data_IF_913486585708
#
_entry.id   IF_913486585708
#
_cell.length_a   1.000
_cell.length_b   1.000
_cell.length_c   1.000
_cell.angle_alpha   90.00
_cell.angle_beta   90.00
_cell.angle_gamma   90.00
#
_symmetry.space_group_name_H-M   'P 1'
#
loop_
_entity.id
_entity.type
_entity.pdbx_description
1 polymer ?
#
# COMPACT_ATOMS: atom_id res chain seq x y z
N UNK A 1 8.76 -24.41 19.45
CA UNK A 1 9.44 -23.27 19.44
C UNK A 1 11.25 -23.81 19.74
N UNK A 2 11.59 -23.62 18.32
CA UNK A 2 13.13 -23.93 18.09
C UNK A 2 13.51 -22.96 18.74
N UNK A 3 14.51 -22.59 20.02
CA UNK A 3 15.09 -21.54 20.92
C UNK A 3 16.71 -21.28 20.12
N UNK A 4 16.74 -20.10 19.37
CA UNK A 4 18.29 -20.30 17.94
C UNK A 4 19.22 -19.29 19.36
N UNK A 5 20.09 -20.34 20.16
CA UNK A 5 21.18 -19.60 20.89
C UNK A 5 22.24 -18.71 19.80
N UNK A 6 22.60 -17.42 19.88
CA UNK A 6 23.27 -17.03 19.20
C UNK A 6 25.28 -17.97 19.99
N UNK A 7 25.81 -17.92 18.92
CA UNK A 7 27.21 -18.61 19.09
C UNK A 7 28.03 -17.92 19.99
N UNK A 8 27.58 -16.55 20.50
CA UNK A 8 29.08 -15.58 20.66
C UNK A 8 27.89 -14.65 21.60
N UNK A 9 28.36 -15.17 23.17
CA UNK A 9 27.49 -14.15 24.09
C UNK A 9 27.97 -13.04 23.90
N UNK A 10 28.78 -12.14 23.44
CA UNK A 10 28.71 -10.68 23.27
C UNK A 10 27.77 -10.48 21.90
N UNK A 11 27.63 -11.43 21.26
CA UNK A 11 26.61 -11.49 20.02
C UNK A 11 25.26 -10.87 20.42
N UNK A 12 25.10 -12.16 21.71
CA UNK A 12 23.69 -12.57 22.49
C UNK A 12 23.47 -11.00 23.36
N UNK A 13 24.61 -9.98 24.09
CA UNK A 13 23.96 -9.51 24.96
C UNK A 13 24.01 -7.98 23.87
N UNK A 14 24.23 -8.39 23.15
CA UNK A 14 24.16 -6.80 21.78
C UNK A 14 22.80 -6.79 21.38
N UNK A 15 22.45 -8.20 21.01
CA UNK A 15 20.78 -8.35 20.55
C UNK A 15 20.38 -8.19 21.52
N UNK A 16 20.18 -8.38 23.02
CA UNK A 16 19.44 -8.23 24.26
C UNK A 16 19.38 -7.09 24.68
N UNK A 17 20.39 -5.76 23.95
CA UNK A 17 20.43 -4.56 24.46
C UNK A 17 19.54 -3.87 23.23
N UNK A 18 19.78 -4.17 22.00
CA UNK A 18 19.41 -3.92 20.85
C UNK A 18 17.84 -4.17 20.47
N UNK A 19 16.98 -3.11 20.56
CA UNK A 19 15.75 -3.26 20.23
C UNK A 19 15.92 -4.37 19.48
N UNK A 20 15.05 -5.39 19.35
CA UNK A 20 14.33 -6.76 18.25
C UNK A 20 14.14 -6.57 17.41
N UNK A 21 15.13 -7.31 16.23
CA UNK A 21 14.80 -6.90 14.68
C UNK A 21 13.67 -6.55 14.28
N UNK A 22 13.53 -5.30 13.70
CA UNK A 22 12.39 -4.84 13.28
C UNK A 22 11.82 -5.52 11.57
N UNK A 23 12.58 -5.98 10.83
CA UNK A 23 12.72 -6.46 9.87
C UNK A 23 13.30 -7.78 9.45
N UNK A 24 12.15 -9.13 8.73
CA UNK A 24 13.12 -10.35 8.69
C UNK A 24 12.47 -10.46 7.04
N UNK A 25 13.87 -10.84 6.41
CA UNK A 25 13.93 -11.13 4.70
C UNK A 25 14.30 -12.46 5.28
N UNK A 26 14.14 -13.19 3.65
CA UNK A 26 14.78 -14.45 3.03
C UNK A 26 15.76 -13.93 1.66
N UNK A 27 16.91 -14.37 1.62
CA UNK A 27 18.05 -13.75 0.26
C UNK A 27 17.60 -14.91 -0.40
N UNK A 28 18.39 -14.72 -1.51
CA UNK A 28 18.09 -15.40 -3.05
C UNK A 28 18.73 -16.34 -2.84
N UNK A 29 19.94 -16.76 -1.41
CA UNK A 29 20.38 -17.91 -1.07
C UNK A 29 19.51 -18.73 -0.17
N UNK A 30 18.26 -18.64 0.26
CA UNK A 30 17.68 -18.79 1.22
C UNK A 30 18.16 -19.03 2.55
N UNK A 31 18.78 -17.87 2.86
CA UNK A 31 19.55 -17.63 4.13
C UNK A 31 18.31 -16.21 4.91
N UNK A 32 18.19 -16.60 6.32
CA UNK A 32 16.90 -15.73 6.89
C UNK A 32 18.02 -13.96 6.99
N UNK A 33 17.97 -12.82 6.83
CA UNK A 33 18.69 -11.37 6.95
C UNK A 33 17.49 -11.04 8.36
N UNK A 34 18.44 -10.89 9.08
CA UNK A 34 17.27 -9.91 10.53
C UNK A 34 17.91 -8.65 10.27
N UNK A 35 17.01 -7.40 10.64
CA UNK A 35 17.24 -5.76 10.46
C UNK A 35 16.54 -5.30 11.38
N UNK A 36 17.28 -4.50 11.91
CA UNK A 36 17.41 -3.54 13.01
C UNK A 36 18.41 -2.72 13.47
N UNK A 37 18.23 -2.21 14.92
CA UNK A 37 20.20 -1.16 15.05
C UNK A 37 21.14 -2.47 14.98
N UNK A 38 20.84 -3.47 14.66
CA UNK A 38 22.09 -4.61 14.19
C UNK A 38 21.57 -5.79 13.11
N UNK A 39 22.53 -5.74 11.75
CA UNK A 39 22.09 -7.15 11.22
C UNK A 39 22.53 -7.83 11.28
N UNK A 40 22.28 -9.22 10.72
CA UNK A 40 22.39 -10.80 10.94
C UNK A 40 22.38 -11.25 10.02
N UNK A 41 22.91 -12.23 9.93
CA UNK A 41 22.15 -13.14 8.85
C UNK A 41 22.26 -14.97 9.22
N UNK A 42 21.07 -15.31 9.83
CA UNK A 42 20.95 -16.70 9.84
C UNK A 42 20.90 -17.89 8.43
N UNK A 43 22.05 -18.56 8.84
CA UNK A 43 22.47 -19.73 7.56
C UNK A 43 21.80 -20.77 7.93
N UNK A 44 20.74 -21.48 7.58
CA UNK A 44 19.48 -22.82 7.87
C UNK A 44 20.93 -23.92 8.08
N UNK A 45 21.07 -24.36 7.13
CA UNK A 45 22.46 -25.31 7.74
C UNK A 45 23.15 -25.69 8.45
N UNK A 46 23.88 -24.43 8.62
CA UNK A 46 25.19 -24.55 9.61
C UNK A 46 24.30 -23.78 11.11
N UNK A 47 23.10 -23.64 11.24
CA UNK A 47 22.42 -22.59 12.56
C UNK A 47 23.38 -22.10 13.09
N UNK A 48 23.55 -21.44 11.96
CA UNK A 48 24.94 -19.83 12.60
C UNK A 48 24.04 -19.05 12.39
N UNK A 49 24.73 -17.91 13.19
CA UNK A 49 23.76 -16.54 13.33
C UNK A 49 25.00 -15.55 13.13
N UNK A 50 25.60 -14.63 11.69
CA UNK A 50 26.90 -14.11 11.44
C UNK A 50 25.66 -12.71 11.41
N UNK A 51 26.81 -11.98 12.36
CA UNK A 51 26.50 -10.21 11.91
C UNK A 51 26.95 -10.17 10.56
N UNK A 52 26.55 -8.91 10.01
CA UNK A 52 26.58 -8.40 8.79
C UNK A 52 27.50 -7.01 9.11
N UNK A 53 28.21 -6.88 8.76
CA UNK A 53 29.19 -5.43 9.08
C UNK A 53 28.74 -4.53 7.71
N UNK A 54 28.50 -3.15 7.62
CA UNK A 54 29.16 -2.66 6.49
C UNK A 54 29.80 -1.31 7.17
N UNK A 55 30.08 -0.83 6.00
CA UNK A 55 31.59 0.17 5.93
C UNK A 55 31.25 1.55 6.91
N UNK A 56 29.90 2.01 7.15
CA UNK A 56 29.37 3.13 7.25
C UNK A 56 28.70 2.88 8.83
N UNK A 57 29.02 3.15 9.55
CA UNK A 57 28.83 2.82 11.09
C UNK A 57 27.70 3.87 11.79
N UNK A 58 26.94 4.21 10.57
CA UNK A 58 25.57 5.35 10.94
C UNK A 58 24.14 4.83 11.19
N UNK A 59 24.88 3.40 10.94
CA UNK A 59 23.02 2.94 10.63
C UNK A 59 22.59 2.60 12.46
N UNK A 60 22.54 4.04 13.01
CA UNK A 60 21.67 3.61 14.58
C UNK A 60 20.14 3.96 14.43
N UNK A 61 19.51 3.09 13.37
CA UNK A 61 18.08 3.20 13.17
C UNK A 61 17.39 2.38 12.66
N UNK A 62 16.15 1.90 13.17
CA UNK A 62 15.51 0.57 12.64
C UNK A 62 14.80 0.83 10.81
N UNK A 63 15.96 -0.25 9.86
CA UNK A 63 15.83 -0.14 8.59
C UNK A 63 14.39 -0.87 8.38
N UNK A 64 13.89 -0.57 7.25
CA UNK A 64 12.96 -1.45 6.70
C UNK A 64 13.00 -1.91 5.39
N UNK A 65 13.12 -3.10 5.04
CA UNK A 65 13.40 -3.79 3.48
C UNK A 65 12.34 -3.55 2.93
N UNK A 66 11.96 -2.74 1.63
CA UNK A 66 11.37 -2.43 0.71
C UNK A 66 11.28 -2.86 -1.03
N UNK A 67 12.52 -3.60 -0.56
CA UNK A 67 12.21 -4.47 -1.47
C UNK A 67 13.64 -4.81 -2.25
N UNK A 68 13.82 -5.12 -3.61
CA UNK A 68 14.92 -5.12 -4.63
C UNK A 68 14.69 -4.70 -5.78
N UNK A 69 15.32 -3.74 -6.40
CA UNK A 69 15.34 -3.58 -7.93
C UNK A 69 16.93 -3.76 -8.84
N UNK A 70 16.86 -4.97 -9.53
CA UNK A 70 17.59 -5.68 -10.00
C UNK A 70 18.19 -6.50 -9.09
N UNK A 71 19.67 -6.53 -8.52
CA UNK A 71 20.57 -7.03 -7.83
C UNK A 71 20.66 -5.93 -6.25
N UNK A 72 20.45 -5.35 -6.13
CA UNK A 72 19.95 -4.57 -4.83
C UNK A 72 19.47 -4.13 -4.28
N UNK A 73 19.38 -4.02 -2.75
CA UNK A 73 18.06 -4.31 -2.18
C UNK A 73 17.99 -2.94 -2.19
N UNK A 74 16.88 -2.54 -1.28
CA UNK A 74 16.37 -1.36 -0.91
C UNK A 74 15.49 -1.32 0.43
N UNK A 75 16.26 -0.26 1.33
CA UNK A 75 16.00 -0.04 2.92
C UNK A 75 15.41 1.59 2.74
N UNK A 76 14.62 1.58 3.63
CA UNK A 76 14.35 3.18 4.11
C UNK A 76 14.16 3.14 5.50
N UNK A 77 14.90 4.33 6.42
CA UNK A 77 14.07 4.64 7.84
C UNK A 77 13.18 5.91 7.04
N UNK A 78 12.84 6.33 8.53
CA UNK A 78 11.78 7.01 7.84
C UNK A 78 12.31 9.37 7.87
N UNK A 79 13.67 8.67 7.28
CA UNK A 79 14.00 10.13 6.83
C UNK A 79 14.93 9.65 5.40
N UNK A 80 15.14 8.74 4.77
CA UNK A 80 15.99 8.41 3.95
C UNK A 80 15.39 6.94 3.14
N UNK A 81 15.73 6.74 2.09
CA UNK A 81 15.70 5.68 1.35
C UNK A 81 17.75 5.20 0.62
N UNK A 82 17.92 4.12 1.33
CA UNK A 82 19.01 3.52 1.07
C UNK A 82 18.99 2.43 0.11
N UNK A 83 20.20 2.18 -0.44
CA UNK A 83 20.13 1.39 -1.66
C UNK A 83 21.69 1.41 -1.78
N UNK A 84 21.79 -0.52 -1.20
CA UNK A 84 23.29 -1.76 -1.08
C UNK A 84 23.77 -1.15 -2.76
N UNK A 85 25.23 -0.75 -2.31
CA UNK A 85 26.29 -0.64 -3.23
C UNK A 85 27.41 -2.01 -3.08
N UNK A 86 27.16 -2.96 -3.86
CA UNK A 86 28.11 -4.22 -3.85
C UNK A 86 29.49 -3.84 -4.29
N UNK A 87 29.51 -3.28 -4.90
CA UNK A 87 30.75 -2.42 -5.14
C UNK A 87 31.78 -1.85 -4.09
N UNK A 88 30.95 -0.98 -3.36
CA UNK A 88 31.48 -0.18 -2.14
C UNK A 88 31.53 -1.06 -0.73
N UNK A 89 30.91 -2.40 -1.09
CA UNK A 89 30.11 -2.42 0.16
C UNK A 89 29.54 -1.62 1.20
N UNK A 90 29.09 -0.82 0.88
CA UNK A 90 27.60 0.52 1.64
C UNK A 90 26.94 0.63 1.25
N UNK A 91 25.98 1.36 2.13
CA UNK A 91 24.80 1.55 1.61
C UNK A 91 24.52 2.96 0.91
N UNK A 92 24.45 3.92 0.17
CA UNK A 92 23.93 5.12 -0.68
C UNK A 92 22.75 5.16 -0.42
N UNK A 93 22.64 6.67 0.13
CA UNK A 93 21.27 7.28 0.41
C UNK A 93 20.97 7.49 -1.00
N UNK A 94 19.76 7.06 -1.76
CA UNK A 94 19.08 8.19 -3.04
C UNK A 94 18.66 9.37 -2.27
N UNK A 95 19.49 10.14 -2.80
CA UNK A 95 18.86 11.80 -3.04
C UNK A 95 17.33 11.75 -3.73
N UNK A 96 16.25 12.33 -2.49
CA UNK A 96 15.32 12.57 -2.95
C UNK A 96 15.22 13.73 -1.69
N UNK A 97 14.70 14.84 -2.76
CA UNK A 97 14.08 15.56 -2.13
C UNK A 97 12.93 15.73 -1.43
N UNK A 98 12.60 15.91 0.14
CA UNK A 98 11.59 15.78 0.56
C UNK A 98 11.22 16.82 1.86
N UNK A 99 10.01 16.85 1.99
CA UNK A 99 9.80 17.80 3.72
C UNK A 99 9.06 17.04 4.81
N UNK A 100 8.83 15.74 5.00
CA UNK A 100 7.82 15.09 5.64
C UNK A 100 8.65 13.31 5.48
N UNK A 101 8.30 12.91 6.99
CA UNK A 101 8.76 11.43 7.34
C UNK A 101 8.03 10.04 6.42
N UNK A 102 8.65 9.72 5.84
CA UNK A 102 8.24 8.11 5.30
C UNK A 102 7.60 7.21 6.41
N UNK A 103 6.38 7.17 5.52
CA UNK A 103 5.24 6.13 6.65
C UNK A 103 5.49 4.90 5.68
N UNK A 104 5.72 4.37 4.82
CA UNK A 104 5.70 3.00 4.10
C UNK A 104 6.33 3.73 2.44
N UNK A 105 6.98 2.82 1.96
CA UNK A 105 7.80 2.83 0.82
C UNK A 105 8.03 1.55 0.54
N UNK A 106 8.00 1.01 -0.93
CA UNK A 106 7.99 -0.04 -1.66
C UNK A 106 8.80 0.25 -3.04
N UNK A 107 9.32 -1.29 -3.95
CA UNK A 107 9.84 -0.61 -5.00
C UNK A 107 9.58 -1.59 -6.04
N UNK A 108 9.13 -1.32 -6.95
CA UNK A 108 8.76 -3.06 -8.28
C UNK A 108 10.21 -2.71 -9.14
N UNK A 109 9.65 -4.06 -9.79
CA UNK A 109 10.72 -5.08 -10.36
C UNK A 109 11.06 -4.07 -11.67
N UNK A 110 10.78 -2.44 -12.27
CA UNK A 110 10.86 -1.56 -12.96
C UNK A 110 11.89 -0.46 -12.51
N UNK A 111 12.09 -0.75 -11.35
CA UNK A 111 12.63 0.50 -10.41
C UNK A 111 12.49 1.65 -10.38
N UNK A 112 10.87 1.19 -9.86
CA UNK A 112 9.83 2.77 -9.20
C UNK A 112 9.60 2.29 -8.24
N UNK A 113 10.26 3.60 -7.22
CA UNK A 113 10.08 3.93 -5.76
C UNK A 113 8.84 4.30 -5.43
N UNK A 114 7.90 3.56 -4.74
CA UNK A 114 7.06 4.13 -4.01
C UNK A 114 6.95 4.75 -2.76
N UNK A 115 6.99 6.01 -2.61
CA UNK A 115 6.93 6.64 -1.16
C UNK A 115 5.51 7.11 -0.74
N UNK A 116 5.30 6.52 0.32
CA UNK A 116 4.47 7.39 1.38
C UNK A 116 4.31 8.03 2.10
N UNK A 117 3.95 9.31 2.53
CA UNK A 117 4.25 10.37 3.25
C UNK A 117 2.55 11.25 3.92
N UNK A 118 2.95 12.01 4.90
CA UNK A 118 2.07 12.35 5.49
C UNK A 118 0.80 13.23 4.87
N UNK A 119 1.52 13.77 3.72
CA UNK A 119 0.66 14.79 2.61
C UNK A 119 0.41 14.09 1.24
N UNK A 120 0.93 12.46 1.32
CA UNK A 120 0.47 11.70 -0.15
C UNK A 120 1.17 10.45 -0.47
N UNK A 121 1.73 10.17 -1.41
CA UNK A 121 1.96 9.06 -2.21
C UNK A 121 2.70 9.58 -3.30
N UNK A 122 4.41 9.75 -3.28
CA UNK A 122 5.04 10.27 -4.79
C UNK A 122 5.69 8.54 -5.36
N UNK A 123 5.57 8.92 -6.41
CA UNK A 123 6.47 7.73 -7.53
C UNK A 123 7.74 8.23 -7.67
N UNK A 124 8.98 7.50 -7.81
CA UNK A 124 10.12 7.58 -8.32
C UNK A 124 10.72 6.97 -9.05
N UNK A 125 11.15 7.00 -10.40
CA UNK A 125 11.02 6.17 -11.37
C UNK A 125 12.81 6.59 -11.84
N UNK A 126 13.50 5.23 -10.90
CA UNK A 126 14.98 5.29 -10.68
C UNK A 126 15.61 5.45 -11.93
N UNK A 127 15.55 4.86 -12.78
CA UNK A 127 16.66 4.77 -13.86
C UNK A 127 16.05 6.29 -14.92
N UNK A 128 15.32 7.22 -14.86
CA UNK A 128 15.32 8.27 -14.95
C UNK A 128 15.02 9.54 -14.28
N UNK A 129 15.28 9.22 -13.37
CA UNK A 129 14.84 10.54 -11.58
C UNK A 129 13.56 11.20 -11.72
N UNK A 130 12.54 10.77 -12.48
CA UNK A 130 11.48 11.30 -12.55
C UNK A 130 10.93 11.05 -11.41
N UNK A 131 9.91 12.19 -10.99
CA UNK A 131 9.08 11.86 -10.04
C UNK A 131 8.01 12.54 -9.98
N UNK A 132 6.68 11.65 -9.69
CA UNK A 132 5.33 12.43 -9.88
C UNK A 132 4.66 11.93 -8.25
N UNK A 133 3.89 12.76 -8.12
CA UNK A 133 2.53 12.69 -7.08
C UNK A 133 1.55 11.73 -7.43
N UNK A 134 1.34 10.93 -6.77
CA UNK A 134 -0.14 9.86 -6.99
C UNK A 134 -1.24 10.47 -6.65
N UNK A 135 -2.28 11.06 -7.05
CA UNK A 135 -3.95 11.54 -6.61
C UNK A 135 -4.54 10.22 -6.24
N UNK A 136 -4.92 10.40 -4.64
CA UNK A 136 -5.50 9.05 -4.51
C UNK A 136 -7.00 9.65 -4.21
N UNK A 137 -7.40 8.47 -4.73
CA UNK A 137 -9.30 9.15 -5.24
C UNK A 137 -9.64 10.02 -4.27
N UNK A 138 -9.79 10.22 -2.93
CA UNK A 138 -10.35 10.84 -1.83
C UNK A 138 -9.70 11.98 -1.07
N UNK A 139 -8.57 12.13 -1.92
CA UNK A 139 -7.58 12.94 -2.15
C UNK A 139 -6.48 13.46 -0.56
N UNK A 140 -7.37 13.17 0.05
CA UNK A 140 -6.47 13.13 1.87
C UNK A 140 -6.03 12.01 2.85
N UNK A 141 -6.16 10.92 1.96
CA UNK A 141 -5.66 9.77 3.01
C UNK A 141 -4.82 9.46 2.94
N UNK A 142 -4.08 9.40 4.79
CA UNK A 142 -2.81 9.37 4.74
C UNK A 142 -2.30 7.33 4.63
N UNK A 143 -1.63 7.06 3.73
CA UNK A 143 -0.92 5.70 3.62
C UNK A 143 0.05 5.49 4.58
N UNK A 144 -0.34 4.62 5.03
CA UNK A 144 0.73 3.98 6.49
C UNK A 144 1.14 2.80 5.85
N UNK A 145 0.77 1.69 4.91
CA UNK A 145 1.44 0.16 4.76
C UNK A 145 1.39 0.70 3.36
N UNK A 146 1.98 -0.21 2.75
CA UNK A 146 2.30 -0.16 1.19
C UNK A 146 3.36 -1.64 0.76
N UNK A 147 2.44 -2.18 -0.25
CA UNK A 147 2.99 -3.10 -1.06
C UNK A 147 2.66 -3.55 -2.45
N UNK A 148 4.35 -3.95 -2.92
CA UNK A 148 3.82 -4.21 -4.72
C UNK A 148 3.76 -5.68 -4.98
N UNK A 149 2.22 -6.47 -5.68
CA UNK A 149 2.22 -7.33 -5.90
C UNK A 149 2.97 -7.89 -7.36
N UNK A 150 3.23 -9.27 -7.54
CA UNK A 150 3.70 -9.59 -8.60
C UNK A 150 3.38 -9.08 -9.67
N UNK A 151 2.03 -8.73 -10.00
CA UNK A 151 1.33 -8.40 -10.81
C UNK A 151 1.72 -6.78 -11.06
N UNK A 152 2.88 -6.16 -10.19
CA UNK A 152 2.95 -4.59 -10.22
C UNK A 152 1.74 -4.13 -10.07
N UNK A 153 0.69 -4.64 -9.32
CA UNK A 153 -0.49 -3.30 -8.72
C UNK A 153 0.47 -3.22 -7.40
N UNK A 154 0.05 -1.83 -6.82
CA UNK A 154 0.43 -0.97 -5.57
C UNK A 154 -0.83 -1.38 -5.03
N UNK A 155 -0.40 -1.82 -3.59
CA UNK A 155 -1.79 -2.16 -2.83
C UNK A 155 -1.01 -0.90 -1.44
N UNK A 156 -2.14 -0.29 -0.91
CA UNK A 156 -1.67 0.61 -0.14
C UNK A 156 -2.82 0.90 1.10
N UNK A 157 -2.43 0.47 2.35
CA UNK A 157 -3.19 0.42 3.32
C UNK A 157 -3.47 2.33 4.05
N UNK A 158 -4.59 2.44 4.26
CA UNK A 158 -5.06 3.54 5.19
C UNK A 158 -6.29 2.96 6.13
N UNK A 159 -6.32 4.55 7.24
CA UNK A 159 -7.63 4.10 7.70
C UNK A 159 -8.96 3.30 7.53
N UNK A 160 -9.25 1.79 7.93
CA UNK A 160 -10.16 1.39 7.45
C UNK A 160 -10.32 1.28 5.61
N UNK A 161 -9.49 1.57 5.32
CA UNK A 161 -9.20 1.55 3.18
C UNK A 161 -8.08 0.95 3.04
N UNK A 162 -8.42 0.07 1.92
CA UNK A 162 -7.37 -0.36 1.00
C UNK A 162 -7.65 0.29 -0.23
N UNK A 163 -6.39 0.41 -1.11
CA UNK A 163 -6.39 0.76 -2.45
C UNK A 163 -5.60 0.15 -3.10
N UNK A 164 -5.91 -0.34 -4.27
CA UNK A 164 -5.20 -1.40 -5.24
C UNK A 164 -5.16 -0.27 -6.46
N UNK A 165 -4.45 -0.17 -6.82
CA UNK A 165 -3.55 0.98 -7.89
C UNK A 165 -3.14 0.45 -8.68
N UNK A 166 -3.76 0.15 -10.02
CA UNK A 166 -2.95 -0.38 -10.99
C UNK A 166 -2.32 0.70 -11.95
N UNK A 167 -1.30 0.98 -11.83
CA UNK A 167 -0.08 1.61 -12.90
C UNK A 167 -0.56 1.60 -14.29
N UNK A 168 -0.26 0.25 -14.85
CA UNK A 168 -0.70 0.66 -16.33
C UNK A 168 -2.14 1.34 -16.79
N UNK A 169 -2.82 1.08 -15.69
CA UNK A 169 -3.88 1.17 -16.28
C UNK A 169 -4.43 2.68 -15.58
N UNK A 170 -3.70 2.94 -15.35
CA UNK A 170 -4.01 4.51 -13.99
C UNK A 170 -5.20 4.81 -13.38
N UNK A 171 -5.65 3.54 -12.85
CA UNK A 171 -6.70 3.19 -11.82
C UNK A 171 -6.99 2.58 -10.54
N UNK A 172 -7.65 2.85 -9.73
CA UNK A 172 -7.83 2.63 -8.43
C UNK A 172 -9.18 1.68 -8.45
N UNK A 173 -8.82 0.77 -7.15
CA UNK A 173 -9.93 -0.02 -6.71
C UNK A 173 -9.75 0.22 -5.03
N UNK A 174 -11.16 0.66 -4.63
CA UNK A 174 -11.00 0.58 -3.37
C UNK A 174 -11.77 -0.03 -2.59
N UNK A 175 -11.73 -1.11 -1.45
CA UNK A 175 -12.17 -1.71 -0.47
C UNK A 175 -12.01 -1.10 1.07
N UNK A 176 -13.12 -1.14 1.51
CA UNK A 176 -13.76 -1.04 2.71
C UNK A 176 -14.56 -1.96 3.77
N UNK A 177 -14.85 -1.46 4.58
CA UNK A 177 -15.77 -2.15 5.45
C UNK A 177 -17.04 -2.98 4.48
N UNK A 178 -17.36 -2.51 3.36
CA UNK A 178 -18.51 -3.16 2.62
C UNK A 178 -17.80 -4.24 1.61
N UNK A 179 -16.65 -4.64 1.98
CA UNK A 179 -15.79 -5.55 1.42
C UNK A 179 -15.41 -6.60 2.05
N UNK A 180 -15.56 -6.14 3.68
CA UNK A 180 -15.17 -6.97 4.99
C UNK A 180 -13.91 -6.42 5.31
N UNK A 181 -13.36 -5.48 4.69
CA UNK A 181 -12.51 -4.90 5.66
C UNK A 181 -12.79 -4.14 6.85
N UNK A 182 -12.53 -4.51 8.37
CA UNK A 182 -12.64 -4.18 9.49
C UNK A 182 -11.98 -2.43 9.63
N UNK A 183 -12.64 -2.14 10.19
CA UNK A 183 -12.15 -0.67 10.70
C UNK A 183 -10.46 -1.20 11.66
N UNK A 184 -9.56 -1.05 10.49
CA UNK A 184 -8.55 -1.15 11.00
C UNK A 184 -7.22 0.01 10.41
N UNK A 185 -6.44 0.66 11.69
CA UNK A 185 -5.39 1.11 11.23
C UNK A 185 -4.01 0.62 11.12
N UNK A 186 -4.04 0.75 9.27
CA UNK A 186 -3.11 -0.44 9.00
C UNK A 186 -1.21 0.39 9.05
N UNK A 187 -0.49 -0.24 9.79
CA UNK A 187 0.74 -0.25 9.80
C UNK A 187 1.77 0.11 9.11
N UNK A 188 2.53 0.87 8.97
CA UNK A 188 3.53 1.33 8.33
C UNK A 188 4.68 -0.32 7.73
N UNK A 189 4.35 -1.44 9.30
CA UNK A 189 5.87 -2.95 8.60
C UNK A 189 4.65 -4.03 8.43
N UNK A 190 3.90 -4.03 8.66
CA UNK A 190 3.06 -5.80 8.39
C UNK A 190 2.35 -5.95 6.91
N UNK A 191 2.89 -4.96 5.74
CA UNK A 191 2.81 -5.45 4.18
C UNK A 191 3.89 -6.69 3.95
N UNK A 192 3.02 -7.84 3.27
CA UNK A 192 4.20 -8.40 2.39
C UNK A 192 2.90 -9.16 1.21
N UNK A 193 3.95 -9.64 0.59
CA UNK A 193 2.83 -10.69 -0.72
C UNK A 193 4.18 -12.02 -0.31
N UNK A 194 2.99 -12.67 -0.05
CA UNK A 194 3.58 -14.24 0.03
C UNK A 194 4.32 -14.78 -1.12
N UNK A 195 4.95 -16.02 -1.24
CA UNK A 195 5.62 -16.93 -2.50
C UNK A 195 4.21 -17.61 -3.34
N UNK A 196 2.64 -17.18 -2.96
CA UNK A 196 2.18 -18.28 -3.27
C UNK A 196 0.82 -16.65 -3.48
N UNK A 197 1.26 -15.84 -3.43
CA UNK A 197 0.93 -14.22 -4.56
C UNK A 197 -0.28 -13.41 -3.08
N UNK A 198 -0.82 -14.07 -2.42
CA UNK A 198 -1.46 -13.41 -1.77
C UNK A 198 -0.86 -12.43 -0.58
N UNK A 199 -1.64 -11.37 -0.44
CA UNK A 199 -0.99 -10.23 0.45
C UNK A 199 -1.25 -10.42 1.48
N UNK A 200 -1.10 -9.86 2.64
CA UNK A 200 -0.84 -9.72 4.03
C UNK A 200 -0.68 -8.26 4.73
N UNK A 201 -1.45 -7.59 5.07
CA UNK A 201 -1.87 -6.21 5.77
C UNK A 201 -1.98 -6.22 7.29
N UNK A 202 -1.35 -6.17 8.37
CA UNK A 202 -1.51 -5.82 9.55
C UNK A 202 -1.90 -4.92 10.06
N UNK A 203 -2.98 -4.84 10.45
CA UNK A 203 -2.98 -3.65 11.78
C UNK A 203 -3.08 -3.79 13.15
N UNK A 204 -4.07 -2.92 13.63
CA UNK A 204 -4.23 -2.45 15.30
C UNK A 204 -5.59 -3.59 15.44
N UNK A 205 -6.67 -4.11 14.51
CA UNK A 205 -7.99 -5.06 14.76
C UNK A 205 -7.03 -6.59 13.99
N UNK A 206 -5.82 -6.86 13.82
CA UNK A 206 -5.54 -7.92 13.34
C UNK A 206 -4.76 -8.05 11.89
N UNK A 207 -5.47 -8.68 11.17
CA UNK A 207 -4.72 -9.24 9.96
C UNK A 207 -5.62 -9.34 9.00
N UNK A 208 -4.99 -8.54 7.72
CA UNK A 208 -5.85 -9.11 6.27
C UNK A 208 -5.31 -9.56 5.45
N UNK A 209 -6.04 -10.50 5.36
CA UNK A 209 -5.47 -11.20 3.71
C UNK A 209 -6.26 -10.97 2.36
N UNK A 210 -5.74 -10.44 1.51
CA UNK A 210 -6.26 -10.24 0.05
C UNK A 210 -5.56 -11.17 -0.96
N UNK A 211 -6.71 -11.85 -0.88
CA UNK A 211 -6.15 -13.23 -1.98
C UNK A 211 -5.83 -12.87 -3.16
N UNK A 212 -4.98 -13.39 -4.18
CA UNK A 212 -4.45 -13.08 -5.21
C UNK A 212 -5.63 -13.17 -6.13
N UNK A 213 -6.41 -13.88 -5.87
CA UNK A 213 -7.68 -13.83 -7.01
C UNK A 213 -8.32 -12.78 -7.21
N UNK A 214 -8.04 -12.24 -6.37
CA UNK A 214 -8.78 -10.48 -6.20
C UNK A 214 -8.02 -10.11 -6.72
N UNK A 215 -8.29 -9.78 -8.15
CA UNK A 215 -7.83 -9.18 -9.34
C UNK A 215 -8.71 -7.79 -8.79
N UNK A 216 -7.85 -6.73 -9.12
CA UNK A 216 -8.69 -5.07 -9.08
C UNK A 216 -9.56 -5.67 -10.55
N UNK A 217 -10.89 -5.41 -10.52
CA UNK A 217 -11.46 -5.61 -11.47
C UNK A 217 -11.13 -4.69 -12.44
N UNK A 218 -11.62 -4.88 -14.08
CA UNK A 218 -11.74 -3.98 -14.53
C UNK A 218 -12.76 -2.86 -14.23
N UNK A 219 -12.64 -1.64 -13.93
CA UNK A 219 -13.06 -0.56 -14.13
C UNK A 219 -15.18 -1.01 -13.68
N UNK A 220 -15.40 -0.82 -12.88
CA UNK A 220 -17.14 -1.82 -12.94
C UNK A 220 -17.78 -0.93 -13.87
N UNK A 221 -18.63 -1.48 -14.41
CA UNK A 221 -19.45 -1.17 -15.20
C UNK A 221 -19.98 0.25 -15.09
N UNK A 222 -20.05 1.01 -16.05
CA UNK A 222 -20.46 2.43 -15.65
C UNK A 222 -21.40 2.47 -15.48
N UNK A 223 -22.47 3.09 -14.03
CA UNK A 223 -23.06 3.22 -12.98
C UNK A 223 -23.95 4.64 -13.92
N UNK A 224 -25.38 3.87 -14.32
CA UNK A 224 -26.34 4.93 -15.15
C UNK A 224 -27.45 5.32 -14.69
N UNK A 225 -27.53 6.24 -14.00
CA UNK A 225 -28.80 6.54 -13.09
C UNK A 225 -29.85 7.12 -14.18
N UNK A 226 -31.03 6.24 -14.23
CA UNK A 226 -32.34 6.29 -15.17
C UNK A 226 -32.97 7.00 -14.30
N UNK A 227 -33.94 8.01 -14.90
CA UNK A 227 -34.95 8.84 -14.84
C UNK A 227 -36.02 7.52 -14.61
N UNK A 228 -36.87 7.61 -13.76
CA UNK A 228 -38.01 6.24 -13.95
C UNK A 228 -39.11 6.90 -14.07
N UNK A 229 -39.54 8.25 -13.32
CA UNK A 229 -40.77 8.45 -13.21
C UNK A 229 -40.34 10.00 -12.87
N UNK A 230 -41.58 10.83 -13.05
CA UNK A 230 -41.74 12.44 -12.32
C UNK A 230 -42.81 12.53 -12.28
N UNK A 231 -43.21 12.74 -10.90
CA UNK A 231 -44.76 12.81 -10.31
C UNK A 231 -44.42 14.80 -10.19
N UNK A 232 -46.03 15.29 -10.40
CA UNK A 232 -45.88 16.78 -10.13
C UNK A 232 -47.38 16.54 -9.44
N UNK A 233 -47.52 16.90 -8.64
CA UNK A 233 -48.81 17.33 -7.57
C UNK A 233 -49.28 15.87 -7.43
N UNK A 234 -48.73 14.83 -7.32
CA UNK A 234 -49.34 13.19 -7.46
C UNK A 234 -49.41 12.69 -8.80
N UNK A 235 -49.34 13.27 -9.98
CA UNK A 235 -49.14 13.01 -10.95
C UNK A 235 -48.18 12.70 -11.83
N UNK A 236 -48.14 11.39 -12.33
CA UNK A 236 -47.16 11.35 -13.20
C UNK A 236 -46.93 12.00 -14.08
N UNK A 237 -45.99 12.56 -14.34
CA UNK A 237 -45.56 13.68 -15.78
C UNK A 237 -45.10 12.52 -17.03
N UNK A 238 -45.17 12.32 -17.87
CA UNK A 238 -44.07 12.32 -19.08
C UNK A 238 -43.54 12.71 -19.76
N UNK A 239 -41.66 12.59 -19.02
CA UNK A 239 -40.84 13.06 -19.10
C UNK A 239 -40.11 12.27 -20.38
N UNK A 240 -39.78 13.29 -21.79
CA UNK A 240 -39.03 12.87 -22.79
C UNK A 240 -37.60 13.41 -22.76
N UNK A 241 -36.71 12.23 -22.69
CA UNK A 241 -35.19 12.48 -22.42
C UNK A 241 -34.59 13.72 -23.17
N UNK A 242 -33.90 14.34 -22.66
CA UNK A 242 -33.09 15.79 -22.99
C UNK A 242 -33.90 16.57 -23.76
N UNK A 243 -35.25 16.93 -23.07
CA UNK A 243 -36.24 18.44 -23.10
C UNK A 243 -35.88 18.88 -21.87
N UNK A 244 -36.65 19.77 -21.87
CA UNK A 244 -36.72 21.44 -20.63
C UNK A 244 -38.53 20.54 -19.89
N UNK A 245 -38.43 20.56 -19.28
CA UNK A 245 -39.43 20.54 -18.69
C UNK A 245 -39.61 21.79 -17.44
N UNK A 246 -41.19 22.56 -18.26
CA UNK A 246 -41.51 23.19 -17.26
C UNK A 246 -42.11 23.06 -16.15
N UNK A 247 -41.79 23.61 -14.47
CA UNK A 247 -42.46 23.36 -14.01
C UNK A 247 -43.65 24.49 -12.99
N UNK A 248 -45.10 24.20 -13.35
CA UNK A 248 -45.18 25.65 -12.27
C UNK A 248 -44.80 25.98 -11.06
N UNK A 249 -44.88 27.35 -11.02
CA UNK A 249 -44.47 27.77 -10.07
C UNK A 249 -45.16 27.72 -8.76
N UNK A 250 -46.31 27.13 -8.72
CA UNK A 250 -47.94 27.08 -7.76
C UNK A 250 -47.81 25.37 -7.60
N UNK A 251 -46.66 24.45 -7.94
CA UNK A 251 -46.39 23.17 -7.75
C UNK A 251 -46.60 23.09 -5.93
N UNK A 252 -46.81 21.71 -5.54
CA UNK A 252 -46.72 21.45 -4.19
C UNK A 252 -46.11 20.52 -3.66
N UNK A 253 -45.67 19.49 -4.88
CA UNK A 253 -44.75 18.02 -4.65
C UNK A 253 -44.37 18.18 -5.76
N UNK A 254 -43.18 17.66 -6.14
CA UNK A 254 -41.98 17.23 -7.15
C UNK A 254 -41.54 15.56 -6.84
N UNK A 255 -42.13 14.47 -7.09
CA UNK A 255 -41.41 13.62 -6.72
C UNK A 255 -40.42 12.98 -8.21
N UNK A 256 -39.39 12.66 -7.71
CA UNK A 256 -38.27 12.38 -9.26
C UNK A 256 -37.57 10.71 -8.48
N UNK A 257 -37.99 9.68 -9.27
CA UNK A 257 -38.21 8.60 -9.31
C UNK A 257 -36.56 7.99 -10.17
N UNK A 258 -35.77 7.66 -9.61
CA UNK A 258 -34.65 7.15 -10.32
C UNK A 258 -34.18 6.15 -10.17
N UNK A 259 -33.44 5.11 -11.10
CA UNK A 259 -32.76 3.72 -11.15
C UNK A 259 -31.53 3.91 -11.20
N UNK A 260 -31.30 3.43 -10.16
CA UNK A 260 -29.37 2.92 -11.10
C UNK A 260 -29.15 1.80 -11.53
N UNK A 261 -28.56 2.08 -12.58
CA UNK A 261 -27.78 0.40 -13.69
C UNK A 261 -26.87 0.09 -13.67
N UNK A 262 -26.28 -0.79 -13.35
CA UNK A 262 -24.74 -1.07 -13.32
C UNK A 262 -24.14 -1.10 -11.97
N UNK A 263 -23.04 -1.02 -11.77
CA UNK A 263 -22.23 -1.35 -10.59
C UNK A 263 -22.41 -2.52 -10.06
N UNK A 264 -21.55 -2.75 -9.14
CA UNK A 264 -21.59 -3.49 -8.12
C UNK A 264 -22.46 -3.83 -7.06
N UNK A 265 -23.47 -5.00 -6.65
CA UNK A 265 -24.40 -4.41 -6.27
C UNK A 265 -24.20 -4.85 -4.81
N UNK A 266 -23.17 -4.80 -4.02
CA UNK A 266 -22.45 -5.03 -2.76
C UNK A 266 -21.92 -3.55 -2.19
N UNK A 267 -22.04 -2.51 -3.12
CA UNK A 267 -21.11 -1.09 -2.49
C UNK A 267 -22.73 -0.66 -1.99
N UNK A 268 -22.48 0.09 -0.82
CA UNK A 268 -23.41 1.12 -0.24
C UNK A 268 -23.14 2.55 -1.19
N UNK A 269 -24.76 3.16 -1.67
CA UNK A 269 -24.44 4.12 -2.73
C UNK A 269 -24.90 5.37 -1.90
N UNK A 270 -23.97 6.17 -1.89
CA UNK A 270 -24.49 7.55 -1.49
C UNK A 270 -24.39 8.47 -2.53
N UNK A 271 -26.13 9.28 -2.49
CA UNK A 271 -26.18 10.17 -3.45
C UNK A 271 -25.75 11.88 -2.66
N UNK A 272 -25.65 12.52 -3.20
CA UNK A 272 -25.72 14.02 -2.72
C UNK A 272 -26.22 14.81 -4.51
N UNK A 273 -27.33 15.86 -3.77
CA UNK A 273 -28.18 16.40 -4.84
C UNK A 273 -27.95 17.72 -4.71
#
# INVERSE_FOLDING_TARGET
>A
YQHFSLPDKDAEAKLASSSAPTNIRVNDRNEIELYGNAFYRYIPGSQQLIPIHFKNKQLQYSWIYIGKYRTYPFFHDRNNVFQYNKEKNEYETIAYERNNQILAASIDSLGTLWIAEPNGVTRIHLPSNRKEPLKLPDGNDVITSLVIDHEGIVWMGSLGIIYAYNPHKNHFVIYNEMDGILPNDFLAKPALVASDGNIYMGGSEGLVRINKALKPASAPPPITLKLQEIALNGTTVHFIPRSTMEIPYNFSSLKIHTQLEGGNVFHKRIYRF
#
